data_IF_572678927492
#
_entry.id   IF_572678927492
#
_cell.length_a   1.000
_cell.length_b   1.000
_cell.length_c   1.000
_cell.angle_alpha   90.00
_cell.angle_beta   90.00
_cell.angle_gamma   90.00
#
_symmetry.space_group_name_H-M   'P 1'
#
loop_
_entity.id
_entity.type
_entity.pdbx_description
1 polymer ?
#
# COMPACT_ATOMS: atom_id res chain seq x y z
N UNK A 1 -53.42 -24.43 -4.13
CA UNK A 1 -53.12 -23.33 -3.49
C UNK A 1 -51.84 -23.26 -2.67
N UNK A 2 -51.52 -23.89 -2.17
CA UNK A 2 -50.02 -24.09 -1.22
C UNK A 2 -49.17 -24.34 -2.03
N UNK A 3 -49.01 -24.61 -2.81
CA UNK A 3 -47.85 -24.92 -3.88
C UNK A 3 -47.17 -23.42 -4.67
N UNK A 4 -48.19 -22.58 -5.00
CA UNK A 4 -48.23 -21.14 -6.16
C UNK A 4 -47.84 -20.15 -5.15
N UNK A 5 -47.81 -20.10 -3.04
CA UNK A 5 -47.62 -19.18 -2.71
C UNK A 5 -46.67 -19.54 -2.34
N UNK A 6 -45.44 -20.19 -2.29
CA UNK A 6 -44.28 -21.03 -1.98
C UNK A 6 -43.23 -20.37 -3.23
N UNK A 7 -43.92 -20.29 -4.47
CA UNK A 7 -42.97 -20.00 -5.83
C UNK A 7 -43.01 -18.38 -5.67
N UNK A 8 -43.82 -17.75 -5.47
CA UNK A 8 -43.88 -16.28 -5.21
C UNK A 8 -43.12 -15.54 -4.27
N UNK A 9 -42.84 -16.65 -3.25
CA UNK A 9 -41.83 -16.05 -2.10
C UNK A 9 -40.41 -16.32 -2.84
N UNK A 10 -40.00 -17.15 -3.77
CA UNK A 10 -38.51 -17.29 -3.92
C UNK A 10 -38.34 -16.18 -5.15
N UNK A 11 -39.44 -15.57 -6.03
CA UNK A 11 -38.88 -15.03 -7.19
C UNK A 11 -38.91 -13.41 -6.49
N UNK A 12 -39.05 -13.00 -4.94
CA UNK A 12 -39.03 -11.91 -4.74
C UNK A 12 -37.83 -11.68 -3.95
N UNK A 13 -37.43 -12.71 -4.11
CA UNK A 13 -35.81 -13.22 -3.44
C UNK A 13 -34.67 -12.75 -3.98
N UNK A 14 -34.88 -12.60 -5.77
CA UNK A 14 -33.42 -12.54 -7.16
C UNK A 14 -33.46 -11.15 -7.39
N UNK A 15 -34.14 -10.24 -6.62
CA UNK A 15 -33.41 -8.63 -6.88
C UNK A 15 -33.07 -7.79 -5.97
N UNK A 16 -31.44 -7.48 -6.20
CA UNK A 16 -30.49 -6.64 -5.35
C UNK A 16 -29.65 -7.57 -4.23
N UNK A 17 -28.99 -8.58 -5.32
CA UNK A 17 -27.12 -9.10 -4.57
C UNK A 17 -26.51 -7.98 -5.74
N UNK A 18 -26.56 -6.67 -5.17
CA UNK A 18 -25.29 -6.19 -5.97
C UNK A 18 -24.25 -6.14 -4.84
N UNK A 19 -23.45 -7.79 -5.32
CA UNK A 19 -22.41 -7.54 -4.86
C UNK A 19 -20.98 -6.43 -4.92
N UNK A 20 -20.86 -6.13 -3.99
CA UNK A 20 -20.10 -4.71 -3.99
C UNK A 20 -19.08 -5.49 -4.17
N UNK A 21 -18.72 -5.45 -5.32
CA UNK A 21 -17.27 -5.40 -6.04
C UNK A 21 -16.00 -4.08 -5.06
N UNK A 22 -15.01 -4.79 -4.62
CA UNK A 22 -14.32 -3.60 -3.66
C UNK A 22 -13.93 -2.39 -4.79
N UNK A 23 -14.57 -1.71 -3.65
CA UNK A 23 -15.00 -0.42 -4.64
C UNK A 23 -13.23 0.11 -4.72
N UNK A 24 -13.20 0.41 -6.35
CA UNK A 24 -11.56 0.90 -6.72
C UNK A 24 -11.59 2.43 -5.78
N UNK A 25 -10.79 2.41 -5.35
CA UNK A 25 -10.80 3.87 -4.48
C UNK A 25 -9.32 4.54 -5.19
N UNK A 26 -10.11 5.71 -5.72
CA UNK A 26 -10.11 7.05 -6.29
C UNK A 26 -9.53 7.89 -5.43
N UNK A 27 -8.11 8.73 -5.08
CA UNK A 27 -7.66 10.15 -4.95
C UNK A 27 -6.84 11.02 -5.15
N UNK A 28 -7.30 12.10 -5.36
CA UNK A 28 -6.72 13.52 -6.21
C UNK A 28 -4.64 13.03 -5.82
N UNK A 29 -4.20 13.50 -6.82
CA UNK A 29 -2.94 12.78 -6.96
C UNK A 29 -2.04 13.35 -8.34
N UNK A 30 -1.48 12.98 -8.33
CA UNK A 30 -0.08 13.82 -9.45
C UNK A 30 0.38 12.70 -10.49
N UNK A 31 0.56 12.58 -11.77
CA UNK A 31 1.19 11.46 -12.14
C UNK A 31 2.46 12.32 -12.95
N UNK A 32 4.00 11.67 -13.00
CA UNK A 32 4.75 12.30 -13.19
C UNK A 32 5.29 11.27 -14.53
N UNK A 33 5.50 11.87 -15.82
CA UNK A 33 5.18 10.42 -16.58
C UNK A 33 6.95 10.87 -17.32
N UNK A 34 7.28 10.23 -17.74
CA UNK A 34 8.92 9.77 -18.71
C UNK A 34 9.20 10.52 -19.64
N UNK A 35 7.71 10.77 -20.21
CA UNK A 35 7.67 11.91 -21.38
C UNK A 35 8.27 13.40 -20.77
N UNK A 36 8.39 13.94 -19.66
CA UNK A 36 8.40 14.62 -19.05
C UNK A 36 6.98 15.82 -18.76
N UNK A 37 5.79 14.55 -19.06
CA UNK A 37 4.30 15.58 -19.55
C UNK A 37 4.02 15.62 -17.75
N UNK A 38 3.24 16.20 -17.09
CA UNK A 38 2.80 15.74 -15.20
C UNK A 38 0.97 15.57 -15.79
N UNK A 39 0.54 15.34 -15.47
CA UNK A 39 -1.20 15.01 -15.23
C UNK A 39 -1.83 15.47 -13.98
N UNK A 40 -2.42 16.33 -13.62
CA UNK A 40 -3.11 16.00 -11.89
C UNK A 40 -4.84 15.35 -12.45
N UNK A 41 -5.43 14.79 -11.55
CA UNK A 41 -6.48 14.38 -11.41
C UNK A 41 -6.85 13.26 -10.17
N UNK A 42 -7.29 12.23 -10.68
CA UNK A 42 -7.96 11.10 -9.64
C UNK A 42 -6.76 9.92 -10.14
N UNK A 43 -6.07 9.30 -9.01
CA UNK A 43 -4.91 8.29 -9.26
C UNK A 43 -6.17 7.02 -8.62
N UNK A 44 -5.47 5.85 -8.97
CA UNK A 44 -5.83 4.26 -8.04
C UNK A 44 -4.74 3.82 -8.20
N UNK A 45 -4.18 2.78 -7.48
CA UNK A 45 -3.25 1.95 -7.50
C UNK A 45 -3.46 1.33 -6.21
N UNK A 46 -3.43 -0.17 -6.24
CA UNK A 46 -2.88 -1.26 -5.05
C UNK A 46 -1.82 -2.13 -5.34
N UNK A 47 -1.58 -2.37 -4.30
CA UNK A 47 -0.15 -3.37 -4.41
C UNK A 47 -0.86 -4.68 -5.41
N UNK A 48 0.28 -5.01 -6.00
CA UNK A 48 0.25 -5.89 -6.98
C UNK A 48 -0.36 -7.08 -6.08
N UNK A 49 -0.69 -8.77 -6.61
CA UNK A 49 -0.65 -9.67 -6.48
C UNK A 49 0.36 -10.56 -6.55
N UNK A 50 1.40 -11.53 -6.32
CA UNK A 50 2.21 -12.14 -6.99
C UNK A 50 2.14 -12.78 -8.28
N UNK A 51 2.71 -11.90 -9.12
CA UNK A 51 2.95 -12.63 -10.49
C UNK A 51 1.45 -11.86 -10.90
N UNK A 52 0.75 -11.01 -11.06
CA UNK A 52 -0.16 -10.26 -11.08
C UNK A 52 -0.21 -9.97 -12.14
N UNK A 53 1.04 -9.19 -12.65
CA UNK A 53 1.69 -8.47 -13.73
C UNK A 53 3.13 -8.64 -13.49
N UNK A 54 3.27 -9.87 -14.79
CA UNK A 54 4.56 -10.73 -15.16
C UNK A 54 5.69 -9.63 -15.72
N UNK A 55 5.63 -8.66 -16.56
CA UNK A 55 6.24 -7.85 -16.89
C UNK A 55 6.22 -5.86 -16.20
N UNK A 56 5.47 -6.26 -14.73
CA UNK A 56 5.70 -5.14 -14.14
C UNK A 56 4.47 -4.22 -14.16
N UNK A 57 4.08 -3.59 -13.16
CA UNK A 57 2.65 -2.99 -12.45
C UNK A 57 2.14 -1.75 -13.24
N UNK A 58 0.84 -1.03 -12.49
CA UNK A 58 0.38 -0.21 -13.46
C UNK A 58 -0.66 0.76 -12.27
N UNK A 59 -0.77 1.81 -12.60
CA UNK A 59 -1.76 2.43 -12.03
C UNK A 59 -2.76 3.06 -13.15
N UNK A 60 -3.99 2.94 -12.32
CA UNK A 60 -4.70 3.91 -12.75
C UNK A 60 -5.16 5.49 -12.71
N UNK A 61 -5.69 5.95 -13.50
CA UNK A 61 -5.90 7.41 -13.76
C UNK A 61 -7.10 8.23 -14.53
N UNK A 62 -7.60 8.97 -13.77
CA UNK A 62 -8.60 9.99 -14.65
C UNK A 62 -8.50 10.96 -14.56
N UNK A 63 -8.96 11.89 -15.03
CA UNK A 63 -9.27 13.29 -15.46
C UNK A 63 -10.52 13.59 -14.10
N UNK A 64 -10.37 14.58 -13.47
CA UNK A 64 -11.32 14.99 -11.81
C UNK A 64 -12.71 15.16 -13.07
N UNK A 65 -13.28 14.70 -12.83
CA UNK A 65 -15.09 14.43 -13.62
C UNK A 65 -15.34 13.87 -14.84
N UNK A 66 -14.23 13.22 -15.12
CA UNK A 66 -14.72 12.28 -16.27
C UNK A 66 -14.58 10.72 -15.93
N UNK A 67 -15.38 10.09 -16.80
CA UNK A 67 -15.78 8.48 -16.53
C UNK A 67 -14.68 7.60 -17.00
N UNK A 68 -13.59 8.27 -17.56
CA UNK A 68 -13.10 7.93 -18.49
C UNK A 68 -11.51 7.07 -18.09
N UNK A 69 -11.29 5.85 -17.51
CA UNK A 69 -10.14 5.06 -16.88
C UNK A 69 -9.27 4.89 -18.00
N UNK A 70 -8.23 4.99 -17.77
CA UNK A 70 -6.56 5.24 -18.24
C UNK A 70 -5.91 4.25 -17.63
N UNK A 71 -5.45 3.24 -17.64
CA UNK A 71 -4.57 2.20 -17.23
C UNK A 71 -3.26 3.19 -17.65
N UNK A 72 -2.08 3.20 -16.79
CA UNK A 72 -0.86 3.60 -17.25
C UNK A 72 0.72 2.62 -16.63
N UNK A 73 0.93 2.14 -17.81
CA UNK A 73 1.94 1.24 -16.79
C UNK A 73 3.46 1.26 -16.42
N UNK A 74 4.07 0.87 -15.46
CA UNK A 74 5.13 1.45 -14.73
C UNK A 74 6.22 2.17 -15.54
N UNK A 75 6.29 1.36 -16.90
CA UNK A 75 7.68 1.93 -17.67
C UNK A 75 7.34 3.45 -18.21
N UNK A 76 6.26 4.24 -17.69
CA UNK A 76 5.85 4.88 -18.80
C UNK A 76 5.96 6.37 -17.77
N UNK A 77 5.97 5.61 -16.00
CA UNK A 77 5.79 6.53 -14.66
C UNK A 77 6.91 6.96 -14.66
N UNK A 78 7.27 8.20 -13.85
CA UNK A 78 8.84 8.46 -12.93
C UNK A 78 8.55 8.39 -11.99
N UNK A 79 7.39 8.91 -11.13
CA UNK A 79 6.78 8.99 -9.55
C UNK A 79 5.53 9.05 -9.53
N UNK A 80 4.50 9.26 -8.71
CA UNK A 80 2.86 9.48 -8.66
C UNK A 80 2.66 9.98 -7.36
N UNK A 81 1.92 11.18 -6.86
CA UNK A 81 1.14 11.07 -5.90
C UNK A 81 -0.33 10.49 -5.71
N UNK A 82 -0.72 9.79 -4.74
CA UNK A 82 -2.34 9.09 -4.52
C UNK A 82 -2.77 9.51 -2.82
N UNK A 83 -3.40 11.07 -2.75
CA UNK A 83 -3.41 11.54 -1.69
C UNK A 83 -2.63 12.11 -0.53
N UNK A 84 -2.19 11.59 0.32
CA UNK A 84 -0.86 11.84 1.00
C UNK A 84 0.48 11.12 0.75
N UNK A 85 0.09 9.88 -0.10
CA UNK A 85 1.47 9.21 -0.54
C UNK A 85 1.73 9.37 -1.48
N UNK A 86 3.84 9.53 -1.28
CA UNK A 86 4.30 9.12 -2.95
C UNK A 86 4.47 8.15 -3.47
N UNK A 87 4.78 8.00 -4.22
CA UNK A 87 5.45 6.66 -4.76
C UNK A 87 6.49 7.03 -6.36
N UNK A 88 7.49 6.40 -6.06
CA UNK A 88 8.52 6.23 -7.32
C UNK A 88 8.60 5.28 -8.28
N UNK A 89 8.86 4.95 -9.58
CA UNK A 89 9.19 4.06 -10.16
C UNK A 89 10.21 3.72 -10.19
N UNK A 90 10.96 2.40 -10.02
CA UNK A 90 12.49 1.74 -9.98
C UNK A 90 12.47 1.02 -11.43
N UNK A 91 13.43 1.46 -12.08
CA UNK A 91 14.44 0.59 -13.06
C UNK A 91 15.08 -0.26 -13.37
N UNK A 92 15.87 -0.90 -11.31
CA UNK A 92 16.28 -1.73 -11.16
C UNK A 92 15.79 -2.87 -11.65
N UNK A 93 16.85 -3.92 -11.99
CA UNK A 93 16.11 -5.11 -11.83
C UNK A 93 16.00 -5.98 -11.04
N UNK A 94 16.24 -5.95 -10.14
CA UNK A 94 15.86 -6.67 -8.79
C UNK A 94 13.98 -6.21 -8.46
N UNK A 95 13.64 -5.03 -8.98
CA UNK A 95 12.40 -4.95 -8.40
C UNK A 95 11.80 -5.04 -10.05
N UNK A 96 12.30 -5.66 -10.99
CA UNK A 96 10.92 -5.67 -12.68
C UNK A 96 9.84 -5.66 -12.22
N UNK A 97 9.49 -6.95 -11.16
CA UNK A 97 8.60 -7.65 -10.37
C UNK A 97 7.26 -6.73 -9.67
N UNK A 98 7.97 -5.41 -9.28
CA UNK A 98 7.29 -4.95 -8.54
C UNK A 98 8.20 -3.00 -8.50
N UNK A 99 8.49 -2.62 -9.26
CA UNK A 99 8.74 -1.41 -9.49
C UNK A 99 8.16 -0.51 -9.17
N UNK A 100 7.13 -0.54 -8.94
CA UNK A 100 6.36 0.85 -7.77
C UNK A 100 6.63 0.38 -6.32
N UNK A 101 7.24 1.45 -5.55
CA UNK A 101 7.92 1.78 -4.35
C UNK A 101 7.35 3.37 -3.71
N UNK A 102 6.69 3.06 -2.50
CA UNK A 102 6.30 3.98 -1.68
C UNK A 102 7.68 4.40 -1.10
N UNK A 103 7.47 6.06 -0.93
CA UNK A 103 8.30 6.97 -0.21
C UNK A 103 7.94 7.11 1.14
N UNK A 104 8.39 6.00 1.66
CA UNK A 104 8.19 6.28 3.38
C UNK A 104 8.95 7.26 4.12
N UNK A 105 9.81 7.11 3.89
CA UNK A 105 10.53 8.75 4.70
C UNK A 105 11.63 9.29 3.44
N UNK A 106 11.67 10.69 3.28
CA UNK A 106 12.83 11.61 1.98
C UNK A 106 13.69 12.01 3.30
N UNK A 107 14.84 11.92 2.41
CA UNK A 107 15.84 12.48 2.82
C UNK A 107 17.66 12.54 1.83
N UNK A 108 18.51 12.32 2.56
CA UNK A 108 20.08 12.50 1.95
C UNK A 108 20.25 10.82 1.53
N UNK A 109 19.21 10.06 2.03
CA UNK A 109 19.13 8.06 1.77
C UNK A 109 17.46 8.81 1.65
N UNK A 110 16.72 8.15 0.98
CA UNK A 110 15.36 7.58 1.24
C UNK A 110 14.94 6.09 1.88
N UNK A 111 13.82 6.30 2.36
CA UNK A 111 13.63 4.50 2.87
C UNK A 111 11.98 4.52 1.76
N UNK A 112 12.16 3.60 1.09
CA UNK A 112 11.19 3.11 0.45
C UNK A 112 10.58 1.83 0.22
N UNK A 113 9.20 1.56 0.39
CA UNK A 113 8.70 0.05 0.74
C UNK A 113 7.68 0.03 -0.58
N UNK A 114 8.29 -1.24 -0.93
CA UNK A 114 7.45 -2.03 -2.38
C UNK A 114 6.36 -3.04 -1.45
N UNK A 115 5.38 -2.90 -1.36
CA UNK A 115 4.00 -3.82 -1.10
C UNK A 115 3.91 -5.09 -2.32
N UNK A 116 3.42 -5.88 -1.84
CA UNK A 116 2.80 -7.18 -2.41
C UNK A 116 1.37 -7.19 -1.89
N UNK A 117 0.17 -7.64 -2.24
CA UNK A 117 -0.72 -8.75 -1.60
C UNK A 117 0.05 -10.43 -1.22
N UNK A 118 -0.60 -10.72 -0.68
CA UNK A 118 -0.14 -12.03 0.17
C UNK A 118 -1.31 -13.10 -0.39
N UNK A 119 -0.80 -14.02 -1.28
CA UNK A 119 -2.08 -14.73 -2.13
C UNK A 119 -3.04 -15.62 -0.67
N UNK A 120 -4.03 -15.25 -0.17
CA UNK A 120 -4.60 -15.67 0.85
C UNK A 120 -5.71 -16.58 -0.29
N UNK A 121 -6.73 -17.43 0.47
CA UNK A 121 -7.83 -18.37 0.58
C UNK A 121 -8.66 -17.01 0.56
N UNK A 122 -9.67 -17.20 -0.59
CA UNK A 122 -10.85 -16.30 -0.49
C UNK A 122 -11.98 -16.91 0.05
N UNK A 123 -11.94 -16.64 1.35
CA UNK A 123 -12.88 -17.17 2.18
C UNK A 123 -14.26 -16.07 2.45
N UNK A 124 -15.22 -16.04 2.02
CA UNK A 124 -16.43 -15.08 2.29
C UNK A 124 -16.79 -15.46 3.69
N UNK A 125 -16.07 -14.59 4.84
CA UNK A 125 -16.95 -14.80 5.55
C UNK A 125 -17.05 -13.15 6.54
N UNK A 126 -18.60 -12.98 6.60
CA UNK A 126 -18.75 -11.53 6.66
C UNK A 126 -18.54 -11.51 8.29
N UNK A 127 -17.40 -10.67 8.71
CA UNK A 127 -17.15 -10.50 10.04
C UNK A 127 -16.96 -9.37 10.49
N UNK A 128 -17.93 -8.46 10.89
CA UNK A 128 -17.03 -7.36 11.07
C UNK A 128 -15.65 -7.19 12.62
N UNK A 129 -15.24 -6.28 12.40
CA UNK A 129 -13.88 -5.96 13.53
C UNK A 129 -12.52 -6.26 12.72
N UNK A 130 -12.08 -4.94 12.41
CA UNK A 130 -10.30 -5.19 12.40
C UNK A 130 -9.97 -5.19 10.90
N UNK A 131 -10.25 -3.54 10.42
CA UNK A 131 -9.30 -3.12 9.08
C UNK A 131 -7.79 -2.62 9.85
N UNK A 132 -7.01 -3.42 9.02
CA UNK A 132 -5.84 -3.22 8.91
C UNK A 132 -5.45 -1.93 8.58
N UNK A 133 -4.62 -0.30 9.42
CA UNK A 133 -4.43 0.60 9.06
C UNK A 133 -3.39 0.96 7.85
N UNK A 134 -4.11 1.18 6.75
CA UNK A 134 -3.33 1.72 5.78
C UNK A 134 -3.16 2.84 6.03
N UNK A 135 -2.14 3.91 5.26
CA UNK A 135 -1.93 5.46 5.46
C UNK A 135 -3.23 6.39 5.62
N UNK A 136 -3.06 6.76 6.74
CA UNK A 136 -4.14 7.63 7.43
C UNK A 136 -5.24 7.61 6.52
N UNK A 137 -6.52 6.86 6.66
CA UNK A 137 -7.74 7.05 5.45
C UNK A 137 -8.19 5.82 5.18
N UNK A 138 -7.98 5.06 5.26
CA UNK A 138 -8.21 3.56 4.35
C UNK A 138 -8.68 2.33 5.12
N UNK A 139 -10.17 2.23 4.99
CA UNK A 139 -10.56 0.79 5.54
C UNK A 139 -10.83 0.14 4.11
N UNK A 140 -9.57 -0.76 4.13
CA UNK A 140 -9.28 -1.67 2.93
C UNK A 140 -10.43 -3.03 3.64
N UNK A 141 -11.60 -3.16 3.05
CA UNK A 141 -12.52 -4.14 3.12
C UNK A 141 -11.78 -5.60 3.86
N UNK A 142 -11.76 -5.91 4.78
CA UNK A 142 -11.29 -6.94 5.70
C UNK A 142 -11.52 -8.50 5.34
N UNK A 143 -10.78 -8.94 4.17
CA UNK A 143 -10.91 -10.04 3.80
C UNK A 143 -9.68 -10.80 4.69
N UNK A 144 -10.49 -11.63 6.02
CA UNK A 144 -9.26 -12.57 6.55
C UNK A 144 -8.53 -12.98 5.77
N UNK A 145 -7.33 -12.88 5.53
CA UNK A 145 -6.27 -13.65 4.96
C UNK A 145 -5.64 -12.98 4.12
N UNK A 146 -5.84 -11.76 3.61
CA UNK A 146 -5.54 -11.19 2.83
C UNK A 146 -4.73 -9.98 3.67
N UNK A 147 -3.23 -10.38 3.94
CA UNK A 147 -2.16 -9.44 4.12
C UNK A 147 -1.56 -8.81 3.32
N UNK A 148 -0.81 -8.07 3.23
CA UNK A 148 0.20 -6.82 2.35
C UNK A 148 1.50 -7.66 3.17
N UNK A 149 2.25 -8.14 1.92
CA UNK A 149 3.92 -8.06 2.39
C UNK A 149 4.60 -7.08 2.08
N UNK A 150 5.21 -5.95 2.88
CA UNK A 150 6.27 -5.29 2.71
C UNK A 150 7.28 -5.96 2.94
N UNK A 151 8.35 -5.07 1.69
CA UNK A 151 9.90 -5.06 2.18
C UNK A 151 10.10 -3.87 1.65
N UNK A 152 11.23 -3.25 2.69
CA UNK A 152 11.49 -2.33 2.68
C UNK A 152 13.48 -2.02 2.34
N UNK A 153 13.28 -0.84 1.17
CA UNK A 153 14.82 -0.86 0.82
C UNK A 153 15.43 0.65 1.12
N UNK A 154 16.76 0.94 1.19
CA UNK A 154 17.37 2.47 1.18
C UNK A 154 18.21 2.65 -0.07
N UNK A 155 18.01 3.49 0.18
CA UNK A 155 19.36 4.60 -1.38
C UNK A 155 19.25 5.98 -1.44
N UNK A 156 19.31 6.60 -2.26
CA UNK A 156 19.65 7.88 -2.38
C UNK A 156 18.45 8.01 -3.96
N UNK A 157 18.53 7.21 -4.93
CA UNK A 157 17.47 7.13 -6.03
C UNK A 157 17.09 5.70 -5.84
N UNK A 158 16.01 5.70 -6.80
CA UNK A 158 14.93 4.49 -6.52
C UNK A 158 15.83 3.01 -7.23
N UNK A 159 16.68 4.20 -8.00
CA UNK A 159 17.61 2.86 -9.21
C UNK A 159 18.60 2.33 -8.74
N UNK A 160 19.17 2.56 -7.85
CA UNK A 160 20.01 2.27 -6.67
C UNK A 160 19.92 1.44 -5.13
N UNK A 161 18.98 1.17 -5.23
CA UNK A 161 17.73 0.91 -3.92
C UNK A 161 19.08 -0.09 -3.18
N UNK A 162 19.29 -0.70 -1.89
CA UNK A 162 19.28 -1.81 -1.17
C UNK A 162 18.37 -2.03 0.12
N UNK A 163 18.37 -3.72 -0.37
CA UNK A 163 17.05 -4.61 0.65
C UNK A 163 17.68 -4.04 1.99
N UNK A 164 16.53 -3.51 2.87
CA UNK A 164 16.49 -3.10 4.26
C UNK A 164 16.06 -4.87 4.66
N UNK A 165 16.95 -5.37 5.48
CA UNK A 165 16.90 -6.32 6.39
C UNK A 165 17.56 -6.08 7.79
N UNK A 166 17.63 -7.45 8.39
CA UNK A 166 18.45 -7.48 10.23
C UNK A 166 19.62 -7.02 10.27
N UNK A 167 20.76 -7.70 9.21
CA UNK A 167 21.68 -7.37 9.93
C UNK A 167 22.21 -5.85 9.65
N UNK A 168 21.64 -4.90 8.45
CA UNK A 168 21.67 -3.62 8.09
C UNK A 168 20.79 -2.59 8.92
N UNK A 169 20.03 -2.95 9.79
CA UNK A 169 18.39 -2.76 9.97
C UNK A 169 19.10 -1.19 10.88
N UNK A 170 19.42 -1.95 12.08
CA UNK A 170 20.16 -0.46 13.49
C UNK A 170 21.01 0.40 12.53
N UNK A 171 21.72 0.43 11.61
CA UNK A 171 23.02 1.09 11.25
C UNK A 171 21.87 1.91 10.30
N UNK A 172 21.24 1.83 9.37
CA UNK A 172 20.60 1.98 8.02
C UNK A 172 19.99 3.06 8.75
N UNK A 173 18.85 2.36 9.40
CA UNK A 173 17.89 3.39 10.12
C UNK A 173 18.04 4.84 11.27
N UNK A 174 18.79 4.30 11.72
CA UNK A 174 19.76 5.24 12.51
C UNK A 174 20.05 6.51 12.27
N UNK A 175 20.42 6.43 10.80
CA UNK A 175 21.27 7.22 9.10
C UNK A 175 20.10 8.22 8.95
N UNK A 176 19.04 7.21 8.29
CA UNK A 176 17.57 8.06 7.73
C UNK A 176 17.00 8.66 8.79
N UNK A 177 16.87 8.18 10.48
CA UNK A 177 16.15 8.97 10.97
C UNK A 177 16.65 9.56 12.22
N UNK A 178 17.99 10.16 11.73
CA UNK A 178 19.34 10.68 12.48
C UNK A 178 18.46 12.24 12.91
N UNK A 179 17.35 12.71 12.45
CA UNK A 179 16.69 14.35 12.47
C UNK A 179 15.90 14.03 13.66
N UNK A 180 15.75 12.84 14.59
CA UNK A 180 15.02 12.10 15.49
C UNK A 180 15.91 11.50 16.77
N UNK A 181 16.63 12.27 17.54
CA UNK A 181 17.69 11.42 18.32
C UNK A 181 16.90 10.57 18.92
N UNK A 182 15.40 10.72 19.57
CA UNK A 182 15.02 9.80 20.54
C UNK A 182 14.46 8.89 19.53
N UNK A 183 13.88 8.40 18.34
CA UNK A 183 13.49 7.48 17.76
C UNK A 183 15.04 6.59 17.45
N UNK A 184 15.96 7.10 17.42
CA UNK A 184 17.45 6.22 16.67
C UNK A 184 17.56 5.71 18.30
N UNK A 185 17.92 6.25 19.44
CA UNK A 185 17.72 5.80 20.59
C UNK A 185 17.11 4.32 20.87
N UNK A 186 15.65 4.55 20.49
CA UNK A 186 14.58 3.58 20.07
C UNK A 186 15.17 2.15 19.47
N UNK A 187 15.80 2.85 18.53
CA UNK A 187 16.62 1.63 17.32
C UNK A 187 17.53 0.95 17.94
N UNK A 188 18.63 1.84 18.61
CA UNK A 188 20.06 1.16 19.48
C UNK A 188 19.37 0.22 20.67
N UNK A 189 18.63 0.63 21.44
CA UNK A 189 18.20 -0.17 22.77
C UNK A 189 17.02 -0.96 22.51
N UNK A 190 17.20 -1.43 21.18
CA UNK A 190 16.45 -2.72 20.25
C UNK A 190 14.67 -2.60 21.02
N UNK A 191 14.04 -1.57 21.61
CA UNK A 191 12.89 -1.34 21.47
C UNK A 191 11.95 -1.91 20.42
N UNK A 192 12.61 -1.10 18.69
CA UNK A 192 12.09 -1.69 17.49
C UNK A 192 13.35 -2.01 16.77
N UNK A 193 12.47 -3.08 16.93
CA UNK A 193 13.49 -4.16 15.72
C UNK A 193 12.95 -4.54 14.03
N UNK A 194 13.99 -5.00 12.92
CA UNK A 194 13.24 -4.76 11.95
C UNK A 194 11.42 -5.43 11.44
N UNK A 195 11.63 -6.34 12.93
CA UNK A 195 9.51 -6.72 12.58
C UNK A 195 8.97 -5.26 12.78
N UNK A 196 9.41 -4.29 13.68
CA UNK A 196 8.62 -3.34 13.92
C UNK A 196 8.58 -2.21 13.12
N UNK A 197 8.50 -2.29 11.68
CA UNK A 197 8.86 -1.11 11.38
C UNK A 197 7.45 -0.15 10.99
N UNK A 198 6.29 -0.41 10.73
CA UNK A 198 4.69 0.36 11.06
C UNK A 198 4.97 0.87 12.09
N UNK A 199 5.20 0.09 13.58
CA UNK A 199 5.20 1.01 14.83
C UNK A 199 5.90 2.16 14.65
N UNK A 200 7.49 1.50 14.51
CA UNK A 200 8.84 2.65 14.46
C UNK A 200 8.51 3.60 13.04
N UNK A 201 7.76 3.65 12.42
CA UNK A 201 7.26 4.76 11.27
C UNK A 201 6.25 5.50 12.05
N UNK A 202 5.29 5.02 12.31
CA UNK A 202 4.17 5.36 13.62
C UNK A 202 4.74 6.63 14.71
N UNK A 203 5.42 5.92 15.20
CA UNK A 203 6.43 6.76 16.36
C UNK A 203 7.32 7.88 15.99
N UNK A 204 8.15 7.67 14.66
CA UNK A 204 8.74 8.63 13.99
C UNK A 204 7.56 9.55 13.68
N UNK A 205 6.82 9.79 12.76
CA UNK A 205 5.61 10.35 12.33
C UNK A 205 4.99 11.16 13.27
N UNK A 206 4.60 10.04 14.80
CA UNK A 206 3.23 10.79 16.08
C UNK A 206 3.68 11.07 16.94
N UNK A 207 4.84 10.92 17.19
CA UNK A 207 6.05 10.75 18.69
C UNK A 207 4.99 9.84 19.53
N UNK A 208 4.10 9.35 18.80
CA UNK A 208 3.23 8.59 19.95
C UNK A 208 3.81 6.77 20.15
N UNK A 209 4.39 6.24 20.83
CA UNK A 209 4.17 4.47 21.37
C UNK A 209 3.33 3.97 20.82
N UNK A 210 3.46 2.64 20.07
CA UNK A 210 1.91 1.86 19.68
C UNK A 210 1.65 1.55 20.98
N UNK A 211 0.57 1.38 21.24
CA UNK A 211 -0.10 0.47 22.43
C UNK A 211 -0.23 -0.88 22.22
N UNK A 212 0.49 -1.50 22.93
CA UNK A 212 0.77 -2.81 23.26
C UNK A 212 -0.75 -3.54 23.51
N UNK A 213 -1.56 -3.59 23.11
CA UNK A 213 -2.49 -4.62 23.95
C UNK A 213 -2.59 -5.62 24.09
N UNK A 214 -1.47 -6.26 24.88
CA UNK A 214 -0.95 -7.31 26.01
C UNK A 214 -1.04 -7.56 26.94
N UNK A 215 -1.52 -6.98 27.95
CA UNK A 215 -2.07 -7.17 29.60
C UNK A 215 -3.56 -6.81 29.26
N UNK A 216 -4.15 -7.74 29.08
CA UNK A 216 -5.27 -8.33 29.57
C UNK A 216 -5.99 -9.55 29.91
#
# INVERSE_FOLDING_TARGET
MRKITLLLCIICITFFAKAQAPAQQWDEGTVYHTSGEVFSGLVSWAPPMKGQYPDGDQILFKNSGSPDIFPIPYFKIKAFTMGRDSFVVSTNINLKNNPILLVEVDGPVNLYAAKIFKQGFPLLIGSGGGGGHFGVGMEVGTAIGRGVKTSYYFGKTPNTVTKLDKKNFIETMSTILADKPEVVAKIKDKTFRYGDMDDLLKYYYTGKLPVNNEQQ
#
